data_IF_397954137184
#
_entry.id   IF_397954137184
#
_cell.length_a   1.000
_cell.length_b   1.000
_cell.length_c   1.000
_cell.angle_alpha   90.00
_cell.angle_beta   90.00
_cell.angle_gamma   90.00
#
_symmetry.space_group_name_H-M   'P 1'
#
loop_
_entity.id
_entity.type
_entity.pdbx_description
1 polymer ?
#
# COMPACT_ATOMS: atom_id res chain seq x y z
N UNK A 1 15.77 10.09 -32.73
CA UNK A 1 15.89 9.67 -31.59
C UNK A 1 15.26 10.80 -30.06
N UNK A 2 13.38 10.66 -29.77
CA UNK A 2 13.52 12.08 -29.41
C UNK A 2 11.90 11.53 -28.87
N UNK A 3 11.11 10.22 -28.61
CA UNK A 3 9.94 9.74 -28.49
C UNK A 3 9.96 9.17 -26.79
N UNK A 4 11.45 8.75 -26.60
CA UNK A 4 11.34 8.02 -25.45
C UNK A 4 11.25 8.90 -23.84
N UNK A 5 11.81 10.67 -24.11
CA UNK A 5 11.98 11.03 -23.00
C UNK A 5 9.87 11.80 -22.57
N UNK A 6 9.12 12.17 -23.69
CA UNK A 6 7.87 12.36 -23.61
C UNK A 6 7.24 11.16 -23.31
N UNK A 7 7.49 10.44 -23.49
CA UNK A 7 6.08 8.81 -23.35
C UNK A 7 6.70 8.67 -21.58
N UNK A 8 7.26 8.67 -21.18
CA UNK A 8 8.59 8.47 -19.57
C UNK A 8 7.52 10.07 -18.88
N UNK A 9 7.94 10.59 -19.03
CA UNK A 9 7.26 11.99 -18.62
C UNK A 9 5.67 12.44 -18.37
N UNK A 10 5.12 11.61 -19.53
CA UNK A 10 3.73 11.30 -19.86
C UNK A 10 3.08 10.03 -18.62
N UNK A 11 3.63 9.23 -18.62
CA UNK A 11 3.68 7.65 -18.04
C UNK A 11 3.68 8.25 -16.19
N UNK A 12 4.95 8.89 -16.07
CA UNK A 12 5.05 9.14 -15.09
C UNK A 12 3.82 10.08 -14.21
N UNK A 13 3.76 11.31 -14.92
CA UNK A 13 2.60 12.42 -14.97
C UNK A 13 0.82 11.61 -14.47
N UNK A 14 0.78 10.47 -15.38
CA UNK A 14 -0.43 9.63 -15.11
C UNK A 14 0.02 8.83 -13.95
N UNK A 15 0.80 8.27 -13.59
CA UNK A 15 1.39 7.31 -12.40
C UNK A 15 0.77 7.69 -11.24
N UNK A 16 1.45 9.57 -11.16
CA UNK A 16 1.48 10.21 -9.58
C UNK A 16 -0.25 10.37 -9.41
N UNK A 17 -0.92 10.90 -10.64
CA UNK A 17 -2.22 11.17 -10.56
C UNK A 17 -2.95 9.79 -10.28
N UNK A 18 -2.67 8.59 -9.87
CA UNK A 18 -3.08 7.35 -9.85
C UNK A 18 -2.75 6.62 -8.22
N UNK A 19 -1.62 7.13 -8.20
CA UNK A 19 -0.68 6.23 -6.63
C UNK A 19 -0.19 7.66 -6.41
N UNK A 20 0.00 7.61 -4.75
CA UNK A 20 1.34 8.64 -4.18
C UNK A 20 2.18 8.36 -4.33
N UNK A 21 2.99 7.81 -5.08
CA UNK A 21 4.08 7.62 -5.61
C UNK A 21 5.24 7.87 -4.43
N UNK A 22 5.03 7.61 -3.04
CA UNK A 22 5.96 7.51 -2.23
C UNK A 22 5.24 7.09 -0.89
N UNK A 23 5.72 6.67 -0.15
CA UNK A 23 5.33 6.03 1.57
C UNK A 23 5.76 6.69 2.34
N UNK A 24 4.84 7.43 3.00
CA UNK A 24 4.87 8.37 4.23
C UNK A 24 5.85 7.57 5.44
N UNK A 25 7.13 8.33 5.90
CA UNK A 25 7.21 8.14 7.29
C UNK A 25 7.88 6.18 7.43
N UNK A 26 7.99 5.73 5.66
CA UNK A 26 8.40 4.05 6.15
C UNK A 26 9.84 3.70 6.81
N UNK A 27 10.42 4.72 6.51
CA UNK A 27 12.03 4.73 7.67
C UNK A 27 11.37 4.36 8.91
N UNK A 28 10.27 5.13 9.59
CA UNK A 28 9.80 5.23 11.00
C UNK A 28 9.66 3.73 11.31
N UNK A 29 8.69 2.75 10.46
CA UNK A 29 8.08 1.73 10.21
C UNK A 29 9.62 0.91 11.23
N UNK A 30 10.68 0.91 10.32
CA UNK A 30 11.83 -0.40 10.28
C UNK A 30 12.86 0.25 11.27
N UNK A 31 12.69 1.84 11.73
CA UNK A 31 14.00 1.98 13.20
C UNK A 31 13.11 2.94 14.10
N UNK A 32 11.84 2.63 14.75
CA UNK A 32 11.41 2.76 15.61
C UNK A 32 11.88 3.21 16.76
N UNK A 33 12.13 4.78 17.19
CA UNK A 33 12.97 5.15 18.06
C UNK A 33 11.40 5.83 19.34
N UNK A 34 11.86 5.58 20.67
CA UNK A 34 10.77 6.44 21.69
C UNK A 34 10.21 7.81 21.21
N UNK A 35 10.87 8.57 20.60
CA UNK A 35 9.93 10.14 20.04
C UNK A 35 9.21 9.67 18.83
N UNK A 36 9.51 8.66 18.08
CA UNK A 36 8.67 8.49 16.93
C UNK A 36 7.52 7.28 17.29
N UNK A 37 7.91 6.62 18.05
CA UNK A 37 6.58 5.85 18.80
C UNK A 37 5.47 6.83 19.19
N UNK A 38 5.99 8.24 20.29
CA UNK A 38 4.84 9.21 20.76
C UNK A 38 4.32 10.15 19.66
N UNK A 39 5.42 10.34 18.51
CA UNK A 39 4.42 11.06 17.63
C UNK A 39 3.55 9.98 16.90
N UNK A 40 4.16 9.24 16.44
CA UNK A 40 3.34 8.10 15.97
C UNK A 40 2.24 7.54 16.39
N UNK A 41 1.70 7.52 18.06
CA UNK A 41 0.32 7.43 18.48
C UNK A 41 -0.29 8.82 18.37
N UNK A 42 0.07 10.27 18.09
CA UNK A 42 -0.54 11.10 17.70
C UNK A 42 -1.26 11.36 16.36
N UNK A 43 0.26 11.30 15.46
CA UNK A 43 -0.04 11.71 14.27
C UNK A 43 -1.52 10.48 13.83
N UNK A 44 -1.66 9.25 14.27
CA UNK A 44 -2.36 7.89 14.22
C UNK A 44 -3.82 8.39 14.56
N UNK A 45 -4.01 8.71 15.68
CA UNK A 45 -5.25 9.23 16.12
C UNK A 45 -5.69 10.52 15.02
N UNK A 46 -4.81 11.41 14.68
CA UNK A 46 -5.33 12.67 13.79
C UNK A 46 -6.00 11.68 12.70
N UNK A 47 -4.62 11.17 11.77
CA UNK A 47 -5.11 10.70 10.43
C UNK A 47 -6.61 9.80 10.42
N UNK A 48 -6.32 9.05 11.21
CA UNK A 48 -7.73 7.91 11.34
C UNK A 48 -8.93 8.16 11.56
N UNK A 49 -9.33 9.26 12.31
CA UNK A 49 -10.72 10.18 12.52
C UNK A 49 -10.54 11.02 11.22
N UNK A 50 -10.10 11.33 10.51
CA UNK A 50 -10.09 11.80 9.38
C UNK A 50 -10.48 10.96 8.12
N UNK A 51 -9.53 10.00 8.12
CA UNK A 51 -9.70 8.94 7.17
C UNK A 51 -11.12 8.42 7.53
N UNK A 52 -11.60 8.18 8.46
CA UNK A 52 -12.76 7.74 8.86
C UNK A 52 -14.03 8.80 8.91
N UNK A 53 -14.01 10.20 8.45
CA UNK A 53 -14.97 10.62 8.10
C UNK A 53 -14.80 10.74 6.87
N UNK A 54 -13.68 10.68 6.06
CA UNK A 54 -13.74 10.84 4.78
C UNK A 54 -14.65 9.54 4.13
N UNK A 55 -14.13 8.24 4.28
CA UNK A 55 -14.43 6.57 4.05
C UNK A 55 -15.75 6.62 5.15
N UNK A 56 -16.61 6.65 4.73
CA UNK A 56 -17.68 5.68 5.86
C UNK A 56 -17.75 4.50 5.92
N UNK A 57 -17.15 3.58 4.99
CA UNK A 57 -16.68 2.29 4.99
C UNK A 57 -15.33 1.98 5.56
N UNK A 58 -14.54 2.97 5.77
CA UNK A 58 -13.39 2.67 6.94
C UNK A 58 -13.68 2.24 8.30
N UNK A 59 -13.01 1.29 9.03
CA UNK A 59 -13.30 1.69 10.83
C UNK A 59 -11.87 1.15 10.93
N UNK A 60 -11.23 1.59 12.01
CA UNK A 60 -10.34 1.35 12.15
C UNK A 60 -9.66 -0.31 12.66
N UNK A 61 -10.87 -0.76 13.72
CA UNK A 61 -11.27 -1.81 14.09
C UNK A 61 -11.08 -3.01 13.27
N UNK A 62 -11.55 -2.84 12.31
CA UNK A 62 -12.28 -4.46 11.21
C UNK A 62 -11.12 -3.85 9.73
N UNK A 63 -10.12 -2.96 10.00
CA UNK A 63 -8.82 -2.46 8.69
C UNK A 63 -8.56 -3.87 8.06
N UNK A 64 -7.99 -4.32 9.40
CA UNK A 64 -7.12 -5.71 9.21
C UNK A 64 -7.76 -7.15 8.56
N UNK A 65 -8.99 -7.08 8.37
CA UNK A 65 -9.75 -8.33 7.57
C UNK A 65 -9.69 -7.48 6.07
N UNK A 66 -9.97 -6.38 5.99
CA UNK A 66 -9.77 -5.60 4.70
C UNK A 66 -8.07 -6.13 3.68
N UNK A 67 -7.15 -5.65 4.99
CA UNK A 67 -6.26 -5.40 4.35
C UNK A 67 -5.87 -7.36 4.27
N UNK A 68 -5.98 -8.16 4.91
CA UNK A 68 -6.18 -9.74 4.81
C UNK A 68 -6.89 -10.24 3.27
N UNK A 69 -7.87 -9.50 3.22
CA UNK A 69 -8.54 -9.83 1.72
C UNK A 69 -7.57 -9.50 0.16
N UNK A 70 -7.10 -8.29 0.70
CA UNK A 70 -6.48 -7.50 -0.59
C UNK A 70 -5.27 -8.34 -0.55
N UNK A 71 -4.21 -8.48 0.37
CA UNK A 71 -3.38 -9.58 0.77
C UNK A 71 -3.75 -10.70 -0.13
N UNK A 72 -4.43 -11.94 -0.32
CA UNK A 72 -5.12 -13.06 -0.63
C UNK A 72 -5.29 -12.75 -2.25
N UNK A 73 -6.09 -11.57 -2.17
CA UNK A 73 -6.37 -11.60 -3.78
C UNK A 73 -5.56 -11.36 -4.89
N UNK A 74 -4.11 -10.59 -3.90
CA UNK A 74 -3.02 -10.22 -4.81
C UNK A 74 -2.43 -11.31 -5.02
N UNK A 75 -2.57 -12.34 -4.30
CA UNK A 75 -1.67 -13.56 -3.85
C UNK A 75 -2.09 -14.62 -5.02
N UNK A 76 -3.74 -14.79 -4.88
CA UNK A 76 -4.41 -15.43 -5.91
C UNK A 76 -4.05 -15.17 -7.09
N UNK A 77 -4.61 -13.75 -7.40
CA UNK A 77 -4.25 -13.12 -8.69
C UNK A 77 -2.95 -13.38 -9.30
N UNK A 78 -2.11 -13.16 -8.48
CA UNK A 78 -0.15 -13.04 -8.83
C UNK A 78 -0.24 -14.66 -9.45
N UNK A 79 -0.69 -15.62 -8.54
CA UNK A 79 -0.71 -17.22 -8.51
C UNK A 79 -1.16 -17.99 -10.24
N UNK A 80 -2.27 -16.82 -10.30
CA UNK A 80 -3.50 -17.23 -11.71
C UNK A 80 -2.21 -16.26 -13.09
N UNK A 81 -1.31 -15.90 -12.50
CA UNK A 81 -1.08 -14.54 -13.18
C UNK A 81 -2.06 -13.78 -13.64
N UNK A 82 -3.12 -13.36 -13.37
CA UNK A 82 -4.12 -12.72 -13.95
C UNK A 82 -3.48 -10.82 -13.72
N UNK A 83 -3.49 -10.70 -14.73
CA UNK A 83 -3.08 -9.08 -14.78
C UNK A 83 -3.73 -7.75 -14.41
N UNK A 84 -5.59 -8.34 -15.00
CA UNK A 84 -6.68 -7.62 -14.86
C UNK A 84 -7.31 -7.57 -13.37
N UNK A 85 -6.75 -8.57 -12.85
CA UNK A 85 -7.28 -8.61 -11.30
C UNK A 85 -6.05 -8.09 -10.62
N UNK A 86 -4.62 -8.30 -10.39
CA UNK A 86 -3.54 -7.62 -10.11
C UNK A 86 -3.87 -5.84 -10.16
N UNK A 87 -4.33 -5.30 -11.30
CA UNK A 87 -3.84 -4.26 -11.59
C UNK A 87 -5.55 -2.74 -10.60
N UNK A 88 -5.97 -4.16 -10.16
CA UNK A 88 -7.52 -3.87 -9.66
C UNK A 88 -6.79 -3.61 -7.79
N UNK A 89 -5.88 -4.41 -7.31
CA UNK A 89 -5.35 -4.78 -5.96
C UNK A 89 -4.44 -3.94 -5.76
N UNK A 90 -3.47 -3.63 -6.86
CA UNK A 90 -2.04 -3.02 -6.86
C UNK A 90 -2.01 -1.35 -7.10
N UNK A 91 -1.52 -0.64 -6.50
CA UNK A 91 -0.67 0.17 -7.42
C UNK A 91 -0.44 0.20 -8.50
N UNK A 92 -0.04 1.39 -9.27
CA UNK A 92 0.31 1.42 -10.57
C UNK A 92 2.08 1.10 -10.34
N UNK A 93 2.71 1.73 -9.64
CA UNK A 93 4.12 1.48 -9.34
C UNK A 93 4.46 -0.36 -9.38
N UNK A 94 3.72 -0.60 -8.31
CA UNK A 94 3.91 -1.89 -7.83
C UNK A 94 3.25 -2.90 -8.45
N UNK A 95 2.29 -2.40 -9.79
CA UNK A 95 1.80 -3.61 -10.66
C UNK A 95 2.70 -3.91 -11.64
N UNK A 96 3.86 -2.76 -11.93
CA UNK A 96 4.31 -2.56 -13.03
C UNK A 96 5.50 -3.76 -12.72
N UNK A 97 5.92 -3.43 -11.27
CA UNK A 97 6.82 -4.61 -10.77
C UNK A 97 6.56 -6.15 -11.46
N UNK A 98 4.72 -6.68 -10.77
CA UNK A 98 4.62 -7.87 -10.57
C UNK A 98 4.54 -7.98 -12.35
N UNK A 99 4.30 -6.77 -13.63
CA UNK A 99 3.85 -7.59 -14.64
C UNK A 99 5.55 -7.97 -15.14
N UNK A 100 6.40 -6.95 -14.34
CA UNK A 100 7.82 -7.40 -15.51
C UNK A 100 8.23 -8.58 -15.04
N UNK A 101 8.25 -8.91 -13.84
CA UNK A 101 8.61 -10.46 -12.88
C UNK A 101 7.67 -11.36 -14.13
N UNK A 102 6.86 -11.79 -14.17
CA UNK A 102 5.53 -12.13 -14.86
C UNK A 102 6.01 -12.40 -16.64
N UNK A 103 6.44 -11.29 -16.68
CA UNK A 103 7.36 -11.15 -18.36
C UNK A 103 8.23 -12.13 -18.17
N UNK A 104 9.11 -11.39 -17.43
CA UNK A 104 10.73 -12.06 -17.45
C UNK A 104 10.71 -13.20 -16.74
N UNK A 105 9.49 -14.06 -16.34
CA UNK A 105 10.02 -14.97 -15.33
C UNK A 105 11.02 -15.09 -13.95
N UNK A 106 11.21 -14.06 -13.67
CA UNK A 106 11.78 -13.69 -12.74
C UNK A 106 11.03 -13.50 -11.64
N UNK A 107 12.07 -13.86 -10.15
CA UNK A 107 11.15 -13.50 -8.52
C UNK A 107 10.75 -12.52 -8.91
N UNK A 108 9.56 -11.84 -7.64
CA UNK A 108 9.62 -10.74 -7.31
C UNK A 108 11.01 -10.48 -6.03
N UNK A 109 10.67 -8.62 -5.86
CA UNK A 109 11.94 -8.24 -4.94
C UNK A 109 11.45 -8.55 -3.41
N UNK A 110 10.60 -9.11 -3.55
CA UNK A 110 9.79 -9.90 -2.12
C UNK A 110 9.39 -10.87 -2.13
N UNK A 111 8.96 -11.43 -0.72
CA UNK A 111 8.02 -12.44 -0.75
C UNK A 111 6.99 -12.64 -0.57
N UNK A 112 5.83 -13.36 -0.95
CA UNK A 112 4.79 -13.68 -0.90
C UNK A 112 4.44 -14.69 0.29
N UNK A 113 4.07 -14.00 1.27
CA UNK A 113 4.02 -15.46 2.05
C UNK A 113 2.65 -16.05 2.14
N UNK A 114 2.30 -17.65 2.25
CA UNK A 114 0.76 -18.39 1.87
C UNK A 114 0.02 -18.00 3.41
N UNK A 115 0.92 -18.37 4.21
CA UNK A 115 0.87 -18.47 5.47
C UNK A 115 0.80 -16.91 6.49
N UNK A 116 -0.56 -16.51 6.47
CA UNK A 116 -0.50 -15.18 7.11
C UNK A 116 -1.20 -15.36 9.04
N UNK A 117 -0.14 -15.10 9.96
CA UNK A 117 -0.70 -15.61 11.00
C UNK A 117 -1.99 -14.78 12.06
N UNK A 118 -1.19 -13.35 11.66
CA UNK A 118 -1.46 -11.74 12.73
C UNK A 118 -1.40 -11.00 11.59
N UNK A 119 -2.66 -9.90 11.71
CA UNK A 119 -2.40 -9.11 11.09
C UNK A 119 -2.41 -7.58 12.04
N UNK A 120 -1.92 -7.01 12.36
CA UNK A 120 -2.26 -5.82 13.47
C UNK A 120 -2.18 -4.20 12.72
N UNK A 121 -2.95 -3.13 12.70
CA UNK A 121 -2.50 -2.06 12.17
C UNK A 121 -1.80 -1.46 12.83
N UNK A 122 -0.37 -0.37 12.19
CA UNK A 122 0.59 0.21 12.74
C UNK A 122 0.92 1.76 12.30
N UNK A 123 0.38 1.60 11.48
CA UNK A 123 0.41 3.31 10.91
C UNK A 123 -0.65 3.52 9.74
N UNK A 124 -1.39 4.92 10.35
CA UNK A 124 -1.69 6.01 9.17
C UNK A 124 -1.10 7.26 8.41
N UNK A 125 -1.37 7.38 7.55
CA UNK A 125 -0.89 8.87 7.45
C UNK A 125 -1.05 9.76 5.73
N UNK A 126 -1.55 10.57 5.80
CA UNK A 126 -1.39 11.21 4.75
C UNK A 126 -0.72 11.70 3.81
N UNK A 127 -0.88 11.50 2.70
CA UNK A 127 -0.05 12.27 1.36
C UNK A 127 -0.78 13.07 0.50
N UNK A 128 -0.25 14.23 0.09
CA UNK A 128 -0.44 15.37 -1.05
C UNK A 128 0.53 15.50 -1.25
N UNK A 129 0.17 16.02 -2.83
CA UNK A 129 0.88 16.26 -3.44
C UNK A 129 1.43 17.80 -3.65
N UNK A 130 0.26 18.41 -3.19
CA UNK A 130 0.31 20.02 -3.26
C UNK A 130 0.02 20.49 -1.79
N UNK A 131 0.91 20.95 -0.44
CA UNK A 131 1.27 20.89 0.77
C UNK A 131 0.16 21.83 1.43
N UNK A 132 -0.66 22.95 0.28
CA UNK A 132 -0.89 23.88 0.55
C UNK A 132 -2.59 23.66 -0.24
N UNK A 133 -2.93 22.96 -1.12
CA UNK A 133 -4.68 22.62 -1.57
C UNK A 133 -4.94 21.77 -1.65
N UNK A 134 -6.00 21.88 -0.41
CA UNK A 134 -6.79 20.80 0.09
C UNK A 134 -7.60 20.23 -1.60
N UNK A 135 -7.06 18.99 -2.34
CA UNK A 135 -6.80 19.05 -3.33
C UNK A 135 -7.26 17.17 -3.23
N UNK A 136 -8.68 16.73 -3.12
CA UNK A 136 -8.84 15.28 -2.78
C UNK A 136 -8.14 14.27 -3.73
N UNK A 137 -8.39 14.82 -4.87
CA UNK A 137 -7.70 14.21 -6.22
C UNK A 137 -6.70 13.45 -6.22
N UNK A 138 -5.59 14.00 -5.28
CA UNK A 138 -3.69 14.44 -5.19
C UNK A 138 -3.99 14.30 -3.48
N UNK A 139 -4.77 13.62 -2.67
CA UNK A 139 -4.57 13.23 -1.58
C UNK A 139 -4.91 11.57 -1.44
N UNK A 140 -3.64 11.38 -0.46
CA UNK A 140 -4.28 9.58 -0.56
C UNK A 140 -3.80 9.42 1.28
N UNK A 141 -4.72 8.85 1.51
CA UNK A 141 -4.79 7.63 2.57
C UNK A 141 -3.86 6.76 2.86
N UNK A 142 -2.54 6.50 3.85
CA UNK A 142 -1.61 5.24 3.63
C UNK A 142 -2.29 4.86 4.99
N UNK A 143 -2.58 3.56 5.31
CA UNK A 143 -2.49 2.07 6.05
C UNK A 143 -1.27 1.59 6.16
N UNK A 144 -0.40 1.53 7.11
CA UNK A 144 0.36 0.33 7.03
C UNK A 144 -0.26 -0.57 8.29
N UNK A 145 -0.04 -1.79 7.50
CA UNK A 145 -0.62 -2.90 8.68
C UNK A 145 0.91 -3.94 8.45
N UNK A 146 1.34 -4.38 9.95
CA UNK A 146 2.42 -5.51 10.23
C UNK A 146 1.33 -6.71 10.56
N UNK A 147 1.93 -7.62 9.13
CA UNK A 147 1.73 -8.91 8.81
C UNK A 147 2.80 -9.69 9.69
N UNK A 148 2.01 -10.80 10.29
CA UNK A 148 2.52 -11.39 11.20
C UNK A 148 2.69 -12.68 9.92
N UNK A 149 3.47 -13.33 9.20
CA UNK A 149 3.74 -14.31 8.29
C UNK A 149 4.42 -15.93 9.22
N UNK A 150 4.05 -17.64 8.77
CA UNK A 150 5.05 -18.06 8.94
C UNK A 150 5.54 -18.27 7.71
N UNK A 151 7.45 -18.15 8.02
CA UNK A 151 8.06 -18.65 6.79
C UNK A 151 8.63 -20.18 6.67
N UNK A 152 7.79 -20.68 6.09
CA UNK A 152 8.23 -22.00 5.83
C UNK A 152 9.34 -22.56 5.98
N UNK A 153 10.13 -21.99 4.89
CA UNK A 153 11.68 -22.40 4.41
C UNK A 153 12.42 -22.21 5.41
N UNK A 154 12.45 -20.79 6.59
CA UNK A 154 13.20 -20.75 7.56
C UNK A 154 12.48 -21.37 9.00
N UNK A 155 11.19 -21.96 8.60
CA UNK A 155 10.41 -22.79 9.84
C UNK A 155 10.59 -21.72 11.38
N UNK A 156 10.11 -20.50 10.99
CA UNK A 156 10.06 -18.99 11.96
C UNK A 156 9.05 -18.07 12.06
N UNK A 157 8.23 -17.58 12.61
CA UNK A 157 7.55 -16.39 12.34
C UNK A 157 8.88 -15.23 12.05
N UNK A 158 7.77 -14.24 10.69
CA UNK A 158 8.20 -13.40 10.13
C UNK A 158 7.29 -11.96 10.01
N UNK A 159 7.41 -10.51 10.66
CA UNK A 159 7.00 -9.63 10.79
C UNK A 159 7.50 -8.79 9.28
N UNK A 160 6.40 -8.15 8.67
CA UNK A 160 6.62 -7.57 7.97
C UNK A 160 5.73 -6.25 7.85
N UNK A 161 5.63 -5.37 6.90
CA UNK A 161 5.14 -4.36 7.31
C UNK A 161 4.70 -3.79 5.41
N UNK A 162 3.13 -4.55 5.07
CA UNK A 162 2.56 -3.65 4.21
C UNK A 162 2.11 -2.43 4.29
N UNK A 163 1.62 -1.82 3.23
CA UNK A 163 1.39 -0.03 3.01
C UNK A 163 -0.13 -0.83 1.97
N UNK A 164 -1.05 -0.29 2.34
CA UNK A 164 -3.11 0.57 1.59
C UNK A 164 -2.67 1.73 1.25
N UNK A 165 -3.05 2.31 0.10
CA UNK A 165 -3.73 3.31 0.20
C UNK A 165 -4.84 3.41 -0.76
N UNK A 166 -5.40 4.86 -0.43
CA UNK A 166 -6.71 5.19 -1.05
C UNK A 166 -6.88 6.17 -1.34
N UNK A 167 -7.22 7.23 -2.31
CA UNK A 167 -7.10 8.27 -2.89
C UNK A 167 -8.71 8.78 -1.86
N UNK A 168 -8.58 9.87 -1.25
CA UNK A 168 -9.66 10.86 -0.73
C UNK A 168 -10.81 11.04 -1.44
N UNK A 169 -10.62 11.09 -2.77
CA UNK A 169 -11.70 11.29 -3.71
C UNK A 169 -12.86 9.94 -4.00
N UNK A 170 -11.81 8.95 -3.62
CA UNK A 170 -12.35 7.34 -4.19
C UNK A 170 -13.32 7.32 -3.14
N UNK A 171 -14.63 7.11 -3.58
CA UNK A 171 -15.88 6.97 -2.77
C UNK A 171 -16.43 5.63 -2.83
N UNK A 172 -15.62 5.06 -3.38
CA UNK A 172 -16.21 3.17 -3.36
C UNK A 172 -15.12 2.66 -2.46
N UNK A 173 -16.25 1.33 -1.62
CA UNK A 173 -15.81 0.93 -0.75
C UNK A 173 -14.34 -0.07 -0.72
N UNK A 174 -14.15 0.03 -1.94
CA UNK A 174 -13.31 -1.35 -2.58
C UNK A 174 -12.22 -0.90 -3.18
N UNK A 175 -11.83 0.33 -2.81
CA UNK A 175 -10.97 0.88 -3.56
C UNK A 175 -9.41 1.14 -2.37
N UNK A 176 -9.01 0.22 -1.43
CA UNK A 176 -8.12 0.36 -1.08
C UNK A 176 -6.93 -0.41 -1.70
N UNK A 177 -5.59 -0.44 -1.94
CA UNK A 177 -5.15 -1.07 -2.65
C UNK A 177 -3.68 -0.91 -2.11
N UNK A 178 -2.98 -2.26 -2.48
CA UNK A 178 -1.56 -2.57 -1.77
C UNK A 178 -0.78 -1.00 -2.81
N UNK A 179 0.27 -0.81 -1.73
CA UNK A 179 1.20 0.13 -2.35
C UNK A 179 2.84 -0.13 -2.20
N UNK A 180 2.95 -1.13 -1.28
CA UNK A 180 4.02 -1.38 -0.90
C UNK A 180 4.12 -3.08 -0.20
N UNK A 181 4.93 -3.62 -0.70
CA UNK A 181 5.22 -5.40 0.15
C UNK A 181 6.75 -5.17 1.28
N UNK A 182 6.73 -5.86 1.70
CA UNK A 182 8.12 -5.70 2.86
C UNK A 182 9.06 -6.80 2.52
#
# INVERSE_FOLDING_TARGET
MKGGSILKQSADRISHNISSGTIVDLIDVHNPTFMTNIKNVFKNKLVLNTTESIFLDFKKSTFHEVARDKYFDTLTAYKRKDKVDLMKHLSIPLYDIFKLSMKQNRPLPFTLYEDVKDIQFYMARIYSQHKHANNPNQTWHQVTCKFVYYDKLLGKEVAKFNVFERRESDTNQKDWRICHFD
#
